data_IF_828538803905
#
_entry.id   IF_828538803905
#
_cell.length_a   1.000
_cell.length_b   1.000
_cell.length_c   1.000
_cell.angle_alpha   90.00
_cell.angle_beta   90.00
_cell.angle_gamma   90.00
#
_symmetry.space_group_name_H-M   'P 1'
#
loop_
_entity.id
_entity.type
_entity.pdbx_description
1 polymer ?
#
# COMPACT_ATOMS: atom_id res chain seq x y z
N UNK A 1 38.07 -5.49 -22.68
CA UNK A 1 39.18 -6.37 -22.14
C UNK A 1 38.34 -7.11 -21.12
N UNK A 2 38.50 -8.55 -22.03
CA UNK A 2 37.07 -9.39 -21.40
C UNK A 2 37.76 -9.49 -19.96
N UNK A 3 36.84 -9.52 -18.79
CA UNK A 3 37.25 -10.04 -17.52
C UNK A 3 37.57 -11.30 -16.93
N UNK A 4 38.82 -11.53 -16.93
CA UNK A 4 39.04 -13.09 -16.22
C UNK A 4 37.90 -13.72 -15.38
N UNK A 5 37.06 -14.59 -15.14
CA UNK A 5 36.34 -14.61 -13.88
C UNK A 5 37.03 -15.16 -12.53
N UNK A 6 38.68 -15.58 -12.76
CA UNK A 6 39.31 -16.01 -12.15
C UNK A 6 40.12 -15.00 -11.30
N UNK A 7 40.85 -13.98 -12.05
CA UNK A 7 41.25 -12.91 -11.01
C UNK A 7 40.49 -11.98 -10.58
N UNK A 8 39.13 -12.04 -11.07
CA UNK A 8 38.08 -11.25 -10.68
C UNK A 8 37.64 -12.03 -8.92
N UNK A 9 37.44 -13.43 -9.07
CA UNK A 9 37.50 -14.26 -8.03
C UNK A 9 38.61 -14.17 -6.96
N UNK A 10 39.87 -14.06 -7.57
CA UNK A 10 40.87 -14.05 -6.19
C UNK A 10 40.74 -12.20 -5.98
N UNK A 11 40.41 -11.18 -6.53
CA UNK A 11 40.31 -10.02 -6.12
C UNK A 11 39.53 -10.21 -4.46
N UNK A 12 37.78 -10.55 -5.02
CA UNK A 12 37.09 -10.76 -4.47
C UNK A 12 37.49 -11.35 -2.87
N UNK A 13 38.30 -12.46 -3.07
CA UNK A 13 38.61 -12.94 -1.82
C UNK A 13 39.71 -12.57 -0.87
N UNK A 14 40.79 -11.40 -1.81
CA UNK A 14 42.00 -10.75 -0.93
C UNK A 14 40.99 -9.77 -0.36
N UNK A 15 39.68 -9.01 -1.15
CA UNK A 15 38.68 -8.05 -0.57
C UNK A 15 38.05 -8.24 0.76
N UNK A 16 37.63 -9.85 0.75
CA UNK A 16 36.70 -10.07 1.70
C UNK A 16 37.90 -10.37 3.29
N UNK A 17 39.52 -10.94 3.07
CA UNK A 17 40.23 -11.04 3.77
C UNK A 17 40.90 -9.87 4.30
N UNK A 18 40.95 -8.51 3.53
CA UNK A 18 41.45 -7.56 4.21
C UNK A 18 40.91 -6.38 3.56
N UNK A 19 39.64 -6.01 3.93
CA UNK A 19 39.60 -4.53 3.50
C UNK A 19 39.53 -3.64 3.44
N UNK A 20 40.51 -3.41 4.67
CA UNK A 20 40.73 -1.94 4.60
C UNK A 20 41.97 -1.44 3.80
N UNK A 21 43.33 -2.20 3.65
CA UNK A 21 43.80 -2.36 2.21
C UNK A 21 43.45 -2.29 0.74
N UNK A 22 42.25 -2.68 0.67
CA UNK A 22 41.98 -3.09 -0.54
C UNK A 22 40.04 -2.37 -0.90
N UNK A 23 39.81 -1.29 -0.65
CA UNK A 23 38.91 -0.57 -1.32
C UNK A 23 39.08 0.47 -2.18
N UNK A 24 40.57 0.92 -2.26
CA UNK A 24 40.30 1.38 -3.85
C UNK A 24 40.41 -0.03 -4.93
N UNK A 25 40.62 -0.75 -4.75
CA UNK A 25 40.32 -2.06 -5.81
C UNK A 25 39.38 -2.33 -6.25
N UNK A 26 38.37 -2.28 -5.14
CA UNK A 26 36.90 -2.10 -5.43
C UNK A 26 36.48 -1.08 -6.70
N UNK A 27 36.93 0.21 -6.15
CA UNK A 27 36.45 1.33 -6.86
C UNK A 27 37.13 0.80 -7.76
N UNK A 28 38.36 0.74 -8.54
CA UNK A 28 39.04 0.15 -9.71
C UNK A 28 38.06 -0.88 -10.78
N UNK A 29 37.42 -1.68 -10.18
CA UNK A 29 36.63 -3.23 -10.29
C UNK A 29 35.50 -1.92 -11.10
N UNK A 30 34.43 -1.43 -10.42
CA UNK A 30 33.43 -0.66 -10.55
C UNK A 30 33.77 0.20 -11.64
N UNK A 31 34.64 0.44 -11.73
CA UNK A 31 34.97 1.86 -12.89
C UNK A 31 35.56 1.15 -14.11
N UNK A 32 35.86 -0.38 -14.58
CA UNK A 32 36.22 -0.84 -15.32
C UNK A 32 35.18 -0.85 -16.27
N UNK A 33 35.62 -0.02 -17.78
CA UNK A 33 34.51 0.13 -18.63
C UNK A 33 34.65 -1.46 -19.31
N UNK A 34 33.15 -1.47 -19.43
CA UNK A 34 33.08 -2.96 -19.87
C UNK A 34 31.75 -2.36 -20.99
N UNK A 35 32.36 -3.87 -22.06
CA UNK A 35 31.33 -3.49 -22.96
C UNK A 35 30.44 -3.97 -22.91
N UNK A 36 30.24 -5.13 -22.57
CA UNK A 36 29.28 -6.48 -22.40
C UNK A 36 28.41 -6.32 -21.59
N UNK A 37 27.20 -6.46 -21.69
CA UNK A 37 26.72 -6.21 -20.26
C UNK A 37 26.28 -7.63 -19.12
N UNK A 38 27.03 -8.71 -19.59
CA UNK A 38 27.23 -9.97 -19.24
C UNK A 38 28.68 -9.64 -17.84
N UNK A 39 29.19 -9.26 -18.50
CA UNK A 39 30.40 -8.86 -17.42
C UNK A 39 30.17 -7.97 -16.40
N UNK A 40 29.13 -6.72 -16.85
CA UNK A 40 28.94 -5.94 -15.45
C UNK A 40 28.06 -6.47 -15.10
N UNK A 41 26.75 -7.26 -15.58
CA UNK A 41 26.23 -8.05 -14.67
C UNK A 41 26.91 -8.85 -13.71
N UNK A 42 27.98 -9.62 -14.07
CA UNK A 42 29.07 -10.32 -13.28
C UNK A 42 29.38 -9.60 -12.05
N UNK A 43 30.29 -8.63 -12.74
CA UNK A 43 30.73 -7.46 -11.48
C UNK A 43 29.85 -7.03 -10.30
N UNK A 44 28.45 -6.72 -10.68
CA UNK A 44 27.46 -6.11 -9.60
C UNK A 44 27.18 -7.48 -8.75
N UNK A 45 26.94 -8.71 -9.11
CA UNK A 45 26.86 -9.75 -8.31
C UNK A 45 27.86 -9.80 -7.75
N UNK A 46 29.02 -10.32 -8.07
CA UNK A 46 30.22 -10.28 -7.25
C UNK A 46 30.45 -8.97 -6.07
N UNK A 47 30.53 -8.02 -6.77
CA UNK A 47 30.92 -6.62 -5.39
C UNK A 47 29.29 -6.86 -4.84
N UNK A 48 28.55 -7.04 -4.56
CA UNK A 48 27.28 -7.16 -3.70
C UNK A 48 27.91 -8.43 -3.03
N UNK A 49 28.25 -9.70 -2.92
CA UNK A 49 28.57 -10.54 -2.44
C UNK A 49 29.61 -10.32 -1.48
N UNK A 50 30.62 -9.44 -1.73
CA UNK A 50 31.73 -8.67 -1.15
C UNK A 50 31.05 -8.18 -0.13
N UNK A 51 30.28 -7.51 -0.37
CA UNK A 51 29.29 -5.96 0.30
C UNK A 51 28.68 -6.91 1.41
N UNK A 52 28.08 -8.10 1.19
CA UNK A 52 27.29 -8.80 2.28
C UNK A 52 28.49 -9.20 3.41
N UNK A 53 29.79 -9.67 2.81
CA UNK A 53 30.61 -9.78 4.44
C UNK A 53 31.20 -8.53 4.75
N UNK A 54 31.46 -7.57 4.23
CA UNK A 54 32.11 -6.18 5.05
C UNK A 54 31.09 -5.42 5.66
N UNK A 55 29.74 -5.37 5.42
CA UNK A 55 29.24 -4.50 5.89
C UNK A 55 28.87 -4.47 7.38
N UNK A 56 29.18 -3.72 8.14
CA UNK A 56 28.41 -3.80 9.17
C UNK A 56 27.07 -3.90 9.36
N UNK A 57 26.50 -4.59 10.37
CA UNK A 57 24.87 -4.39 10.49
C UNK A 57 24.21 -3.77 11.42
N UNK A 58 25.19 -2.37 11.50
CA UNK A 58 25.01 -1.06 11.94
C UNK A 58 24.82 -0.12 11.79
N UNK A 59 23.68 0.89 11.02
CA UNK A 59 23.81 2.21 10.81
C UNK A 59 25.50 3.31 11.01
N UNK A 60 26.05 3.29 10.19
CA UNK A 60 27.20 4.10 10.17
C UNK A 60 26.74 5.43 10.27
N UNK A 61 27.08 6.07 11.65
CA UNK A 61 26.83 7.17 12.00
C UNK A 61 27.38 8.19 10.90
N UNK A 62 26.57 9.15 10.40
CA UNK A 62 27.30 9.89 9.65
C UNK A 62 27.38 11.89 10.12
N UNK A 63 28.07 12.48 9.93
CA UNK A 63 28.37 13.75 10.77
C UNK A 63 26.81 15.00 10.83
N UNK A 64 26.14 14.22 9.88
CA UNK A 64 24.60 14.75 10.05
C UNK A 64 23.55 14.22 11.27
N UNK A 65 24.12 13.28 11.68
CA UNK A 65 23.11 12.20 12.75
C UNK A 65 23.63 13.05 14.38
N UNK A 66 24.29 13.92 14.29
CA UNK A 66 24.14 14.44 15.80
C UNK A 66 23.30 15.02 16.58
N UNK A 67 22.44 13.75 17.07
CA UNK A 67 21.84 13.87 18.56
C UNK A 67 22.77 13.96 19.51
N UNK A 68 22.58 15.45 20.07
CA UNK A 68 23.01 16.17 21.29
C UNK A 68 23.25 14.98 22.50
N UNK A 69 23.86 13.69 22.05
CA UNK A 69 23.89 13.28 23.51
C UNK A 69 25.25 13.11 24.20
N UNK A 70 25.46 13.66 25.47
CA UNK A 70 27.10 13.71 26.03
C UNK A 70 27.55 12.55 26.24
N UNK A 71 28.77 12.28 26.31
CA UNK A 71 28.98 11.20 26.77
C UNK A 71 29.48 9.90 25.58
N UNK A 72 30.69 9.64 25.25
CA UNK A 72 31.33 8.63 24.70
C UNK A 72 31.09 9.22 22.94
N UNK A 73 31.92 10.37 22.16
CA UNK A 73 32.44 10.24 21.17
C UNK A 73 32.71 9.08 20.37
N UNK A 74 32.30 7.85 19.67
CA UNK A 74 32.83 7.13 18.94
C UNK A 74 32.76 7.80 17.35
N UNK A 75 34.04 8.41 17.81
CA UNK A 75 34.27 9.60 16.26
C UNK A 75 34.37 8.16 14.95
N UNK A 76 33.70 8.53 13.73
CA UNK A 76 33.58 7.96 12.94
C UNK A 76 34.81 7.46 11.96
N UNK A 77 35.54 6.27 12.22
CA UNK A 77 36.59 5.90 11.89
C UNK A 77 36.71 6.00 10.37
N UNK A 78 38.08 6.46 10.10
CA UNK A 78 38.83 7.06 8.68
C UNK A 78 38.06 5.55 7.95
N UNK A 79 38.27 4.39 8.77
CA UNK A 79 37.93 3.38 7.31
C UNK A 79 36.25 3.38 7.52
N UNK A 80 35.15 3.56 8.30
CA UNK A 80 33.57 3.74 7.76
C UNK A 80 33.97 4.87 6.86
N UNK A 81 34.47 6.07 6.86
CA UNK A 81 34.23 6.63 6.15
C UNK A 81 34.57 6.44 4.27
N UNK A 82 35.84 5.89 4.32
CA UNK A 82 36.09 4.93 3.09
C UNK A 82 35.30 3.90 2.65
N UNK A 83 34.84 3.24 3.56
CA UNK A 83 33.83 1.95 3.31
C UNK A 83 32.88 2.50 2.57
N UNK A 84 31.70 3.63 3.52
CA UNK A 84 31.11 4.38 2.40
C UNK A 84 30.89 5.05 1.58
N UNK A 85 31.96 5.65 1.12
CA UNK A 85 32.51 6.25 -0.13
C UNK A 85 32.51 5.25 -1.27
N UNK A 86 33.03 3.90 -0.90
CA UNK A 86 33.26 3.04 -2.20
C UNK A 86 31.79 2.55 -2.44
N UNK A 87 30.59 2.16 -1.12
CA UNK A 87 29.90 1.43 -1.39
C UNK A 87 28.75 3.18 -2.15
N UNK A 88 28.82 4.23 -1.91
CA UNK A 88 27.86 5.36 -2.08
C UNK A 88 28.45 4.93 -3.64
N UNK A 89 29.14 5.05 -4.28
CA UNK A 89 29.91 4.71 -5.53
C UNK A 89 29.05 3.39 -6.47
N UNK A 90 28.87 2.13 -6.12
CA UNK A 90 28.28 0.95 -6.00
C UNK A 90 27.08 1.19 -6.41
N UNK A 91 26.07 1.85 -5.44
CA UNK A 91 25.25 2.34 -5.29
C UNK A 91 24.40 2.92 -6.04
N UNK A 92 24.92 4.03 -6.49
CA UNK A 92 24.61 4.90 -7.68
C UNK A 92 25.01 4.20 -8.72
N UNK A 93 26.02 3.50 -9.07
CA UNK A 93 25.89 2.89 -10.15
C UNK A 93 24.88 1.90 -10.43
N UNK A 94 24.28 0.94 -9.80
CA UNK A 94 23.06 0.52 -9.62
C UNK A 94 22.20 1.02 -9.72
N UNK A 95 22.11 1.92 -9.23
CA UNK A 95 20.54 3.06 -9.39
C UNK A 95 20.51 3.36 -10.96
N UNK A 96 21.32 4.23 -11.20
CA UNK A 96 21.54 4.52 -12.75
C UNK A 96 21.57 3.54 -14.35
N UNK A 97 22.16 1.97 -13.42
CA UNK A 97 21.86 1.32 -14.55
C UNK A 97 20.09 0.38 -14.50
N UNK A 98 20.00 -0.04 -15.66
CA UNK A 98 18.27 -0.23 -15.77
C UNK A 98 18.51 -1.45 -16.27
N UNK A 99 19.31 -2.31 -16.36
CA UNK A 99 19.35 -4.14 -16.01
C UNK A 99 18.58 -4.74 -15.41
N UNK A 100 18.27 -6.20 -15.53
CA UNK A 100 17.41 -6.80 -15.22
C UNK A 100 18.39 -6.77 -13.36
N UNK A 101 19.75 -7.29 -13.43
CA UNK A 101 21.04 -7.45 -12.50
C UNK A 101 21.03 -6.60 -11.50
N UNK A 102 20.99 -5.13 -12.12
CA UNK A 102 20.76 -4.35 -11.33
C UNK A 102 19.37 -3.94 -10.11
N UNK A 103 18.52 -4.44 -10.79
CA UNK A 103 17.31 -4.46 -10.32
C UNK A 103 17.15 -5.79 -8.96
N UNK A 104 18.10 -7.05 -9.34
CA UNK A 104 18.03 -8.14 -8.63
C UNK A 104 18.92 -7.64 -7.70
N UNK A 105 20.18 -7.18 -7.85
CA UNK A 105 21.10 -6.58 -6.76
C UNK A 105 20.34 -5.93 -5.83
N UNK A 106 20.12 -4.90 -6.49
CA UNK A 106 19.11 -3.66 -5.03
C UNK A 106 17.77 -4.77 -4.32
N UNK A 107 17.23 -5.34 -5.18
CA UNK A 107 16.08 -6.25 -4.10
C UNK A 107 17.19 -7.33 -2.89
N UNK A 108 18.43 -7.69 -3.52
CA UNK A 108 19.18 -8.19 -2.50
C UNK A 108 19.97 -7.69 -1.21
N UNK A 109 20.30 -6.29 -1.53
CA UNK A 109 20.67 -5.58 -0.45
C UNK A 109 19.06 -5.11 0.09
N UNK A 110 18.24 -4.53 -0.16
CA UNK A 110 17.35 -4.22 0.54
C UNK A 110 16.80 -5.48 1.37
N UNK A 111 16.95 -6.98 0.89
CA UNK A 111 16.13 -7.94 1.27
C UNK A 111 17.46 -8.50 2.65
N UNK A 112 18.46 -7.99 2.57
CA UNK A 112 19.78 -8.13 3.58
C UNK A 112 19.83 -7.31 4.75
N UNK A 113 20.25 -5.76 4.37
CA UNK A 113 20.42 -4.91 4.99
C UNK A 113 19.31 -3.92 5.62
N UNK A 114 18.58 -4.45 6.86
CA UNK A 114 18.01 -3.38 7.59
C UNK A 114 18.08 -2.23 8.01
N UNK A 115 18.96 -2.20 8.99
CA UNK A 115 19.35 -0.32 8.85
C UNK A 115 20.78 0.31 8.27
N UNK A 116 20.44 0.47 7.00
CA UNK A 116 21.38 0.61 6.31
C UNK A 116 20.98 2.30 5.39
N UNK A 117 22.12 2.75 5.57
CA UNK A 117 22.71 4.33 5.02
C UNK A 117 21.62 4.69 3.79
N UNK A 118 21.68 4.23 2.69
CA UNK A 118 20.71 4.06 1.66
C UNK A 118 19.69 3.48 1.35
N UNK A 119 19.13 3.55 2.06
CA UNK A 119 18.31 2.40 2.13
C UNK A 119 17.07 3.58 1.54
N UNK A 120 16.67 4.62 1.40
CA UNK A 120 15.80 5.50 0.57
C UNK A 120 16.40 5.41 -0.85
N UNK A 121 17.49 5.43 -1.30
CA UNK A 121 18.05 4.96 -2.67
C UNK A 121 17.66 4.22 -2.96
N UNK A 122 18.13 2.97 -2.63
CA UNK A 122 17.47 1.70 -2.88
C UNK A 122 16.19 1.34 -2.88
N UNK A 123 15.23 1.74 -1.87
CA UNK A 123 13.92 2.06 -1.98
C UNK A 123 13.27 3.07 -3.09
N UNK A 124 13.50 3.60 -3.47
CA UNK A 124 13.18 4.24 -4.94
C UNK A 124 14.29 3.38 -6.16
N UNK A 125 14.88 2.74 -5.77
CA UNK A 125 15.01 2.20 -7.09
C UNK A 125 14.24 0.78 -6.95
N UNK A 126 14.05 0.07 -6.13
CA UNK A 126 13.05 -1.23 -6.23
C UNK A 126 11.99 -0.19 -6.48
N UNK A 127 11.16 0.37 -6.35
CA UNK A 127 10.18 1.46 -6.75
C UNK A 127 9.76 1.41 -8.01
N UNK A 128 11.01 2.02 -8.84
CA UNK A 128 10.73 2.21 -10.02
C UNK A 128 10.99 0.79 -10.97
N UNK A 129 11.58 -0.39 -10.50
CA UNK A 129 11.35 -1.38 -10.73
C UNK A 129 9.77 -2.02 -11.05
N UNK A 130 9.02 -1.73 -9.88
CA UNK A 130 7.97 -2.17 -10.36
C UNK A 130 7.13 -1.84 -11.20
N UNK A 131 7.72 -0.87 -12.28
CA UNK A 131 7.27 -0.24 -13.37
C UNK A 131 7.76 -1.15 -14.93
N UNK A 132 8.27 -2.14 -14.49
CA UNK A 132 9.39 -2.32 -15.88
C UNK A 132 8.81 -3.91 -15.99
N UNK A 133 9.00 -4.30 -16.75
CA UNK A 133 9.15 -5.94 -17.30
C UNK A 133 8.33 -6.84 -15.88
N UNK A 134 7.43 -7.73 -16.68
CA UNK A 134 7.10 -8.65 -15.36
C UNK A 134 7.67 -8.98 -14.45
N UNK A 135 8.82 -9.87 -14.73
CA UNK A 135 9.84 -10.33 -14.74
C UNK A 135 10.23 -9.55 -13.12
N UNK A 136 11.08 -8.69 -13.30
CA UNK A 136 11.55 -7.16 -13.00
C UNK A 136 10.38 -6.98 -11.74
N UNK A 137 9.08 -6.47 -12.05
CA UNK A 137 8.05 -5.83 -11.17
C UNK A 137 7.94 -7.51 -10.08
N UNK A 138 7.58 -8.14 -10.59
CA UNK A 138 7.52 -9.63 -9.97
C UNK A 138 8.73 -9.18 -8.46
N UNK A 139 9.67 -9.37 -9.03
CA UNK A 139 10.55 -9.49 -8.08
C UNK A 139 10.60 -8.28 -7.41
N UNK A 140 10.73 -7.28 -7.72
CA UNK A 140 9.80 -5.75 -6.54
C UNK A 140 9.32 -6.00 -5.86
N UNK A 141 7.90 -6.34 -6.66
CA UNK A 141 6.84 -6.32 -5.09
C UNK A 141 6.93 -7.44 -4.12
N UNK A 142 7.75 -8.79 -4.70
CA UNK A 142 7.66 -9.72 -3.74
C UNK A 142 8.36 -9.68 -2.72
N UNK A 143 9.59 -8.66 -3.09
CA UNK A 143 10.38 -8.65 -2.02
C UNK A 143 9.42 -7.25 -1.47
N UNK A 144 9.09 -6.52 -1.87
CA UNK A 144 8.51 -5.27 -0.77
C UNK A 144 7.49 -5.56 0.16
N UNK A 145 6.54 -6.32 -0.58
CA UNK A 145 6.03 -7.10 0.34
C UNK A 145 6.84 -8.22 1.54
N UNK A 146 6.97 -9.09 1.34
CA UNK A 146 8.40 -9.99 2.43
C UNK A 146 8.42 -9.18 3.36
N UNK A 147 9.37 -7.58 3.26
CA UNK A 147 9.78 -6.98 3.97
C UNK A 147 8.51 -6.10 4.54
N UNK A 148 7.83 -5.65 4.37
CA UNK A 148 6.11 -4.97 4.94
C UNK A 148 5.55 -5.93 5.85
N UNK A 149 5.43 -7.28 5.33
CA UNK A 149 5.53 -8.33 6.11
C UNK A 149 6.21 -8.54 7.47
N UNK A 150 7.19 -8.51 7.53
CA UNK A 150 8.30 -8.56 8.80
C UNK A 150 8.97 -7.40 9.04
N UNK A 151 8.41 -5.92 8.52
CA UNK A 151 8.87 -4.90 9.53
C UNK A 151 8.10 -4.70 10.67
N UNK A 152 8.66 -5.23 11.95
CA UNK A 152 7.98 -4.70 13.37
C UNK A 152 8.38 -3.27 13.81
N UNK A 153 9.13 -2.66 13.02
CA UNK A 153 9.64 -0.79 13.68
C UNK A 153 9.24 -0.18 13.11
N UNK A 154 8.86 -0.25 11.92
CA UNK A 154 7.76 0.25 10.86
C UNK A 154 8.70 1.60 10.06
N UNK A 155 10.14 1.87 10.18
CA UNK A 155 10.91 2.62 9.61
C UNK A 155 11.09 1.89 8.26
N UNK A 156 11.25 1.21 7.74
CA UNK A 156 11.23 0.70 6.17
C UNK A 156 9.99 1.26 5.71
N UNK A 157 8.60 0.20 6.27
CA UNK A 157 7.09 0.86 5.54
C UNK A 157 7.11 2.67 5.65
N UNK A 158 7.56 3.57 6.67
CA UNK A 158 8.07 5.11 6.39
C UNK A 158 8.58 5.30 5.45
N UNK A 159 9.90 4.94 4.85
CA UNK A 159 10.85 5.45 4.07
C UNK A 159 10.18 4.71 2.66
N UNK A 160 9.55 3.48 2.75
CA UNK A 160 8.88 3.54 1.18
C UNK A 160 7.59 4.17 0.74
N UNK A 161 6.57 4.61 1.76
CA UNK A 161 5.97 5.23 1.72
C UNK A 161 6.06 7.39 1.65
N UNK A 162 7.48 7.84 1.87
CA UNK A 162 8.00 8.34 1.52
C UNK A 162 8.71 9.00 0.01
N UNK A 163 9.17 7.86 -0.16
CA UNK A 163 9.53 7.58 -1.49
C UNK A 163 8.65 7.37 -2.54
N UNK A 164 7.35 7.16 -2.20
CA UNK A 164 6.04 7.20 -3.00
C UNK A 164 6.01 8.39 -3.52
N UNK A 165 6.34 9.63 -2.19
CA UNK A 165 5.65 10.66 -2.88
C UNK A 165 6.13 11.31 -4.14
N UNK A 166 7.68 11.09 -4.42
CA UNK A 166 8.10 11.80 -5.47
C UNK A 166 8.64 10.48 -6.83
N UNK A 167 8.65 9.23 -6.60
CA UNK A 167 9.04 8.08 -6.91
C UNK A 167 7.84 7.85 -7.96
N UNK A 168 7.82 7.19 -9.08
CA UNK A 168 6.87 6.64 -9.61
C UNK A 168 6.94 4.76 -9.68
N UNK A 169 5.34 4.76 -9.35
CA UNK A 169 5.49 3.25 -8.76
C UNK A 169 4.31 2.67 -9.43
N UNK A 170 4.02 1.09 -9.27
CA UNK A 170 2.74 0.62 -9.95
C UNK A 170 1.74 0.50 -9.18
N UNK A 171 0.47 0.34 -9.34
CA UNK A 171 -0.45 0.46 -8.65
C UNK A 171 -0.75 -0.69 -7.76
N UNK A 172 0.13 -1.92 -8.03
CA UNK A 172 0.23 -3.08 -7.36
C UNK A 172 0.69 -2.63 -6.04
N UNK A 173 2.24 -1.82 -6.07
CA UNK A 173 2.88 -1.51 -5.03
C UNK A 173 1.96 -0.79 -3.97
N UNK A 174 1.06 -0.35 -4.28
CA UNK A 174 0.09 0.53 -3.54
C UNK A 174 -0.93 -0.39 -3.11
N UNK A 175 -1.10 -1.34 -3.26
CA UNK A 175 -2.55 -2.32 -3.10
C UNK A 175 -1.30 -3.26 -1.43
N UNK A 176 0.34 -3.27 -1.61
CA UNK A 176 0.55 -4.04 -1.02
C UNK A 176 0.52 -3.14 0.43
N UNK A 177 0.40 -1.67 0.88
CA UNK A 177 0.40 -0.65 1.66
C UNK A 177 -1.17 -0.64 2.29
N UNK A 178 -2.02 -1.76 1.76
CA UNK A 178 -3.16 -2.15 2.44
C UNK A 178 -3.25 -3.32 3.21
N UNK A 179 -2.24 -3.98 3.67
CA UNK A 179 -2.15 -5.04 4.56
C UNK A 179 -1.07 -4.81 5.53
N UNK A 180 -0.70 -3.43 6.13
CA UNK A 180 0.45 -3.42 6.87
C UNK A 180 -0.44 -4.18 8.20
N UNK A 181 1.15 -5.01 8.72
CA UNK A 181 0.82 -6.12 10.02
C UNK A 181 0.91 -5.43 11.13
N UNK A 182 1.85 -4.65 11.26
CA UNK A 182 2.25 -3.80 12.32
C UNK A 182 0.80 -2.62 12.86
N UNK A 183 0.24 -2.37 11.21
CA UNK A 183 -0.94 -1.32 11.85
C UNK A 183 -2.13 -2.23 12.58
N UNK A 184 -2.16 -3.31 12.13
CA UNK A 184 -3.06 -4.40 12.94
C UNK A 184 -2.99 -4.50 14.49
N UNK A 185 -2.11 -4.55 14.94
CA UNK A 185 -1.68 -5.11 16.22
C UNK A 185 -2.02 -3.31 17.12
N UNK A 186 -1.69 -2.32 16.77
CA UNK A 186 -2.30 -1.13 17.04
C UNK A 186 -4.10 -1.19 16.94
N UNK A 187 -4.72 -1.82 16.04
CA UNK A 187 -6.07 -1.70 15.78
C UNK A 187 -6.42 -2.71 17.23
N UNK A 188 -5.74 -3.49 18.08
CA UNK A 188 -6.46 -4.99 18.65
C UNK A 188 -5.82 -4.51 20.47
N UNK A 189 -4.90 -3.81 20.88
CA UNK A 189 -3.55 -4.58 21.77
C UNK A 189 -3.59 -3.39 22.59
N UNK A 190 -3.93 -2.68 23.69
CA UNK A 190 -3.91 -2.17 24.94
C UNK A 190 -3.73 -3.64 25.77
N UNK A 191 -3.15 -4.86 25.08
CA UNK A 191 -2.80 -6.26 26.15
C UNK A 191 -1.48 -6.29 26.49
N UNK A 192 -1.60 -6.49 27.09
CA UNK A 192 -0.48 -7.13 28.05
C UNK A 192 0.64 -8.26 27.72
N UNK A 193 2.54 -7.81 28.34
CA UNK A 193 3.07 -8.61 27.77
C UNK A 193 3.14 -10.27 28.67
N UNK A 194 2.67 -11.11 28.06
CA UNK A 194 2.89 -12.61 28.40
C UNK A 194 4.21 -12.77 28.50
N UNK A 195 4.30 -13.05 29.91
CA UNK A 195 6.22 -13.75 30.29
C UNK A 195 6.02 -15.08 30.44
N UNK A 196 6.63 -15.46 29.36
CA UNK A 196 7.63 -17.37 29.36
C UNK A 196 8.71 -17.46 30.31
N UNK A 197 7.70 -18.27 31.02
CA UNK A 197 9.31 -18.92 32.04
C UNK A 197 9.90 -20.36 31.28
N UNK A 198 11.44 -19.25 31.43
CA UNK A 198 12.13 -20.31 30.88
C UNK A 198 13.09 -21.33 32.06
N UNK A 199 13.30 -22.65 32.30
CA UNK A 199 13.74 -22.97 33.73
C UNK A 199 15.29 -22.96 33.08
N UNK A 200 15.54 -22.73 34.08
CA UNK A 200 17.20 -22.40 34.88
C UNK A 200 18.17 -23.58 35.13
N UNK A 201 19.14 -24.44 34.10
CA UNK A 201 20.59 -24.48 34.62
C UNK A 201 21.33 -24.27 34.86
N UNK A 202 21.33 -24.77 36.57
CA UNK A 202 22.17 -24.24 37.43
C UNK A 202 23.55 -24.73 37.60
N UNK A 203 24.30 -23.64 37.10
CA UNK A 203 26.01 -23.97 37.02
C UNK A 203 26.16 -23.40 38.83
N UNK A 204 27.33 -24.10 39.22
CA UNK A 204 27.86 -23.27 40.77
C UNK A 204 28.75 -22.67 40.70
N UNK A 205 28.58 -21.10 40.55
CA UNK A 205 29.47 -20.06 40.83
C UNK A 205 29.99 -20.05 42.00
N UNK A 206 30.64 -19.29 43.06
CA UNK A 206 31.67 -18.76 44.02
C UNK A 206 30.88 -17.78 44.41
N UNK A 207 30.80 -17.53 45.75
CA UNK A 207 30.09 -16.83 46.36
C UNK A 207 29.92 -15.21 45.97
N UNK A 208 31.24 -14.55 45.54
CA UNK A 208 31.24 -13.00 45.36
C UNK A 208 31.26 -12.95 43.71
N UNK A 209 31.04 -14.11 43.08
CA UNK A 209 30.89 -14.00 41.27
C UNK A 209 29.28 -13.86 41.24
N UNK A 210 28.18 -14.87 42.39
CA UNK A 210 27.17 -14.87 42.60
C UNK A 210 26.69 -13.43 42.80
N UNK A 211 27.52 -12.35 43.67
CA UNK A 211 27.03 -11.04 43.65
C UNK A 211 26.92 -9.99 42.84
N UNK A 212 28.32 -10.25 42.26
CA UNK A 212 28.44 -9.54 40.97
C UNK A 212 27.29 -10.10 39.54
N UNK A 213 27.07 -11.28 39.24
CA UNK A 213 25.83 -11.81 38.42
C UNK A 213 24.57 -10.96 39.31
N UNK A 214 24.27 -10.80 40.08
CA UNK A 214 22.92 -10.39 40.77
C UNK A 214 22.84 -8.78 40.13
N UNK A 215 24.09 -8.20 40.19
CA UNK A 215 24.09 -6.72 39.90
C UNK A 215 23.94 -6.45 38.60
N UNK A 216 24.97 -7.04 37.64
CA UNK A 216 25.02 -7.02 36.23
C UNK A 216 23.44 -7.41 36.03
N UNK A 217 22.75 -8.72 36.32
CA UNK A 217 21.64 -8.78 35.82
C UNK A 217 20.47 -7.95 36.41
N UNK A 218 20.54 -7.50 37.80
CA UNK A 218 19.58 -6.11 37.87
C UNK A 218 20.07 -4.92 37.18
N UNK A 219 21.24 -4.32 36.51
CA UNK A 219 21.15 -3.40 35.58
C UNK A 219 20.90 -3.93 34.35
N UNK A 220 20.79 -4.78 33.80
CA UNK A 220 20.56 -5.54 32.45
C UNK A 220 18.50 -6.10 32.16
N UNK A 221 18.60 -6.14 33.40
CA UNK A 221 16.86 -6.22 33.73
C UNK A 221 16.59 -4.83 33.77
N UNK A 222 16.86 -3.80 34.36
CA UNK A 222 16.65 -2.43 34.12
C UNK A 222 16.70 -1.51 32.77
N UNK A 223 17.72 -1.82 32.22
CA UNK A 223 18.39 -1.60 31.07
C UNK A 223 16.83 -2.15 30.33
N UNK A 224 16.86 -3.57 30.07
CA UNK A 224 16.13 -3.77 29.10
C UNK A 224 14.07 -3.19 29.25
N UNK A 225 13.95 -3.20 30.57
CA UNK A 225 12.59 -2.49 31.07
C UNK A 225 12.72 -1.49 30.29
N UNK A 226 13.74 -0.35 30.29
CA UNK A 226 13.93 0.78 30.00
C UNK A 226 13.44 1.29 28.35
N UNK A 227 14.45 0.39 27.84
CA UNK A 227 14.70 -0.20 26.27
C UNK A 227 13.08 -0.15 25.73
N UNK A 228 12.58 -1.46 26.26
CA UNK A 228 11.01 -2.11 26.01
C UNK A 228 10.54 -0.42 26.33
N UNK A 229 10.62 0.26 26.95
CA UNK A 229 9.55 1.45 27.21
C UNK A 229 9.78 2.13 25.89
N UNK A 230 11.40 2.68 25.39
CA UNK A 230 11.43 3.63 24.40
C UNK A 230 11.19 3.24 23.24
N UNK A 231 11.15 1.56 22.96
CA UNK A 231 10.40 1.11 22.12
C UNK A 231 9.50 1.44 21.74
N UNK A 232 8.28 1.17 23.07
CA UNK A 232 7.24 1.24 22.48
C UNK A 232 6.47 2.58 22.37
N UNK A 233 7.23 3.93 22.76
CA UNK A 233 7.02 5.29 22.87
C UNK A 233 7.59 5.78 21.00
N UNK A 234 8.92 5.20 20.58
CA UNK A 234 9.32 5.62 19.29
C UNK A 234 8.06 4.52 18.59
N UNK A 235 7.89 3.72 19.01
CA UNK A 235 6.91 2.53 18.01
C UNK A 235 5.79 3.36 17.85
N UNK A 236 4.94 4.33 18.50
CA UNK A 236 3.97 5.20 18.82
C UNK A 236 3.97 6.45 17.61
N UNK A 237 5.61 6.85 17.67
CA UNK A 237 5.66 8.22 16.90
C UNK A 237 5.77 7.53 15.65
N UNK A 238 6.60 6.64 15.42
CA UNK A 238 6.74 5.82 13.93
C UNK A 238 5.51 5.51 13.08
N UNK A 239 4.59 5.06 13.91
CA UNK A 239 3.04 4.17 13.33
C UNK A 239 2.62 5.90 12.89
N UNK A 240 2.44 6.79 13.95
CA UNK A 240 1.32 8.11 13.63
C UNK A 240 2.69 8.50 12.16
N UNK A 241 3.89 8.84 11.65
CA UNK A 241 4.60 9.25 10.93
C UNK A 241 3.81 8.24 9.30
N UNK A 242 3.88 6.84 10.15
CA UNK A 242 3.30 6.11 8.69
C UNK A 242 2.34 6.63 8.42
N UNK A 243 0.75 6.60 8.84
CA UNK A 243 -0.73 6.99 9.03
C UNK A 243 -0.13 8.11 8.20
N UNK A 244 0.37 9.19 8.86
CA UNK A 244 -0.02 10.83 8.47
C UNK A 244 0.40 10.71 6.81
N UNK A 245 1.88 9.84 6.46
CA UNK A 245 2.17 9.43 5.24
C UNK A 245 1.92 8.57 3.98
N UNK A 246 0.43 7.80 4.61
CA UNK A 246 -0.49 7.42 4.04
C UNK A 246 -1.27 8.33 3.38
N UNK A 247 -1.91 9.22 4.46
CA UNK A 247 -3.09 9.63 4.66
C UNK A 247 -2.14 11.22 3.10
N UNK A 248 -1.20 11.15 3.43
CA UNK A 248 -0.69 12.53 2.48
C UNK A 248 -0.76 11.58 1.01
N UNK A 249 0.11 10.22 0.88
CA UNK A 249 0.11 9.20 -0.11
C UNK A 249 -1.06 9.39 -1.08
N UNK A 250 -2.42 8.97 -0.04
CA UNK A 250 -3.48 9.06 -0.74
C UNK A 250 -3.82 10.63 -1.23
N UNK A 251 -4.20 11.24 -1.19
CA UNK A 251 -4.56 13.15 -0.90
C UNK A 251 -3.74 13.17 -2.24
N UNK A 252 -2.34 12.94 -2.25
CA UNK A 252 -1.38 13.28 -3.57
C UNK A 252 -2.23 12.50 -4.87
N UNK A 253 -1.94 11.51 -4.52
CA UNK A 253 -2.66 10.67 -5.79
C UNK A 253 -4.39 11.34 -6.38
N UNK A 254 -5.24 11.62 -5.32
CA UNK A 254 -6.41 12.02 -5.76
C UNK A 254 -6.16 13.49 -6.13
N UNK A 255 -5.32 14.37 -5.89
CA UNK A 255 -4.79 16.20 -6.32
C UNK A 255 -4.46 16.21 -7.29
N UNK A 256 -3.37 14.69 -7.69
CA UNK A 256 -2.90 14.66 -8.68
C UNK A 256 -3.53 13.59 -10.09
N UNK A 257 -5.13 13.68 -9.67
CA UNK A 257 -5.47 12.40 -10.38
C UNK A 257 -5.31 11.48 -11.38
N UNK A 258 -4.18 10.58 -10.13
CA UNK A 258 -3.48 9.66 -11.43
C UNK A 258 -4.09 8.26 -11.17
N UNK A 259 -5.41 8.00 -12.18
CA UNK A 259 -6.49 6.77 -12.57
C UNK A 259 -6.64 5.91 -12.23
N UNK A 260 -4.79 5.15 -12.58
CA UNK A 260 -4.41 4.19 -12.70
C UNK A 260 -4.24 3.48 -10.99
N UNK A 261 -4.25 4.48 -10.14
CA UNK A 261 -4.42 4.10 -8.77
C UNK A 261 -5.57 4.02 -8.11
N UNK A 262 -6.22 4.65 -8.25
CA UNK A 262 -7.92 5.10 -7.90
C UNK A 262 -8.41 4.25 -6.91
N UNK A 263 -8.73 2.33 -7.70
CA UNK A 263 -9.22 2.02 -6.67
C UNK A 263 -8.31 1.61 -5.36
N UNK A 264 -7.05 1.53 -5.53
CA UNK A 264 -6.61 0.66 -4.24
C UNK A 264 -6.23 2.35 -3.15
N UNK A 265 -6.33 3.44 -3.46
CA UNK A 265 -6.53 4.77 -2.84
C UNK A 265 -7.56 4.49 -1.90
N UNK A 266 -9.28 4.27 -2.86
CA UNK A 266 -10.20 4.29 -2.49
C UNK A 266 -10.28 3.10 -0.59
N UNK A 267 -9.71 1.89 -1.54
CA UNK A 267 -9.75 0.79 -0.38
C UNK A 267 -9.06 1.15 1.07
N UNK A 268 -7.70 2.24 0.44
CA UNK A 268 -6.71 2.43 1.50
C UNK A 268 -7.44 3.87 2.45
N UNK A 269 -7.99 4.64 1.89
CA UNK A 269 -8.50 5.87 2.69
C UNK A 269 -9.75 4.98 3.71
N UNK A 270 -10.74 4.40 2.68
CA UNK A 270 -11.49 3.71 3.71
C UNK A 270 -11.27 2.92 4.64
N UNK A 271 -9.84 2.11 4.66
CA UNK A 271 -9.83 1.37 5.58
C UNK A 271 -9.22 2.26 7.10
N UNK A 272 -8.36 3.00 6.77
CA UNK A 272 -7.35 3.89 7.89
C UNK A 272 -8.22 5.23 7.87
N UNK A 273 -9.91 5.27 7.62
CA UNK A 273 -10.58 6.22 7.52
C UNK A 273 -10.60 6.78 9.34
N UNK A 274 -10.49 6.17 10.27
CA UNK A 274 -10.58 6.11 11.64
C UNK A 274 -9.61 7.61 12.21
N UNK A 275 -8.53 7.22 11.67
CA UNK A 275 -7.19 8.52 11.33
C UNK A 275 -7.43 9.77 10.54
N UNK A 276 -8.06 9.98 9.70
CA UNK A 276 -8.15 10.65 9.08
C UNK A 276 -8.88 11.96 9.82
N UNK A 277 -8.22 13.29 9.87
CA UNK A 277 -8.18 14.21 10.92
C UNK A 277 -9.81 15.18 10.24
N UNK A 278 -10.15 15.43 11.05
CA UNK A 278 -11.82 16.16 10.89
C UNK A 278 -11.17 17.41 10.36
N UNK A 279 -10.43 18.28 10.29
CA UNK A 279 -9.52 19.00 9.10
C UNK A 279 -9.58 18.69 7.78
N UNK A 280 -9.32 17.61 7.28
CA UNK A 280 -9.14 17.17 6.09
C UNK A 280 -10.94 16.70 5.38
N UNK A 281 -11.61 16.72 6.16
CA UNK A 281 -13.23 16.02 5.40
C UNK A 281 -13.51 16.97 4.65
N UNK A 282 -13.42 18.22 4.42
CA UNK A 282 -13.87 19.06 3.04
C UNK A 282 -13.58 18.95 2.10
N UNK A 283 -12.39 19.35 2.09
CA UNK A 283 -10.79 19.09 1.33
C UNK A 283 -11.14 16.93 0.56
N UNK A 284 -11.36 16.36 1.56
CA UNK A 284 -11.35 15.35 0.76
C UNK A 284 -13.00 14.77 0.64
N UNK A 285 -13.91 15.72 0.53
CA UNK A 285 -15.27 15.40 0.01
C UNK A 285 -14.72 15.45 -1.44
N UNK A 286 -14.53 17.31 -1.53
CA UNK A 286 -14.63 17.33 -2.82
C UNK A 286 -13.24 16.42 -3.87
N UNK A 287 -11.96 16.17 -3.37
CA UNK A 287 -11.00 15.55 -3.89
C UNK A 287 -11.74 14.07 -4.47
N UNK A 288 -12.49 13.43 -3.75
CA UNK A 288 -13.06 12.20 -3.75
C UNK A 288 -14.52 12.33 -5.01
N UNK A 289 -14.99 13.57 -5.17
CA UNK A 289 -16.05 13.80 -5.74
C UNK A 289 -15.33 13.85 -7.42
N UNK A 290 -14.81 14.82 -7.46
CA UNK A 290 -13.70 15.39 -8.76
C UNK A 290 -13.31 13.92 -9.39
N UNK A 291 -12.98 13.09 -8.25
CA UNK A 291 -12.17 11.48 -8.59
C UNK A 291 -13.54 10.80 -9.46
N UNK A 292 -14.50 10.73 -8.34
CA UNK A 292 -15.66 10.05 -9.52
C UNK A 292 -16.04 9.99 -10.88
N UNK A 293 -15.99 11.22 -11.53
CA UNK A 293 -16.06 11.42 -12.87
C UNK A 293 -15.06 11.32 -13.74
N UNK A 294 -13.99 10.79 -12.95
CA UNK A 294 -12.83 10.64 -13.71
C UNK A 294 -12.47 8.54 -14.02
N UNK A 295 -12.74 8.26 -13.01
CA UNK A 295 -13.03 6.74 -12.30
C UNK A 295 -13.82 5.88 -13.49
N UNK A 296 -12.74 4.96 -13.67
CA UNK A 296 -13.48 3.67 -14.42
C UNK A 296 -15.31 2.87 -13.63
N UNK A 297 -15.72 2.08 -13.91
CA UNK A 297 -17.31 1.57 -13.37
C UNK A 297 -16.53 1.27 -12.55
N UNK A 298 -15.80 0.50 -12.24
CA UNK A 298 -15.58 -0.47 -11.23
C UNK A 298 -15.19 0.87 -9.92
N UNK A 299 -14.27 1.69 -10.65
CA UNK A 299 -13.13 2.23 -9.31
C UNK A 299 -14.45 3.42 -8.94
N UNK A 300 -15.43 4.04 -9.81
CA UNK A 300 -16.59 4.75 -9.42
C UNK A 300 -17.44 4.12 -7.98
N UNK A 301 -17.43 2.71 -8.05
CA UNK A 301 -18.37 1.87 -7.11
C UNK A 301 -17.34 1.79 -5.51
N UNK A 302 -15.97 1.53 -5.37
CA UNK A 302 -15.18 1.89 -4.80
C UNK A 302 -15.09 3.61 -4.21
N UNK A 303 -15.06 4.74 -4.87
CA UNK A 303 -15.08 5.57 -4.63
C UNK A 303 -16.64 6.05 -3.83
N UNK A 304 -17.59 5.50 -4.58
CA UNK A 304 -18.78 5.82 -3.93
C UNK A 304 -18.92 5.19 -2.63
N UNK A 305 -18.27 3.47 -2.42
CA UNK A 305 -18.24 3.26 -0.87
C UNK A 305 -17.58 3.63 -0.27
N UNK A 306 -16.30 4.77 -0.01
CA UNK A 306 -15.24 5.10 0.26
C UNK A 306 -16.28 6.89 0.72
N UNK A 307 -16.77 7.54 -0.11
CA UNK A 307 -17.68 8.38 0.31
C UNK A 307 -18.56 8.21 1.33
N UNK A 308 -19.56 6.96 1.01
CA UNK A 308 -20.48 6.63 2.12
C UNK A 308 -20.07 6.28 3.50
N UNK A 309 -19.06 5.67 3.58
CA UNK A 309 -18.19 5.46 4.90
C UNK A 309 -17.71 6.14 5.46
N UNK A 310 -17.15 7.18 4.83
CA UNK A 310 -16.98 8.86 5.86
C UNK A 310 -17.69 9.90 6.22
N UNK A 311 -18.62 9.36 5.11
CA UNK A 311 -19.84 10.59 5.13
C UNK A 311 -21.57 10.10 5.54
N UNK A 312 -21.75 9.19 5.88
CA UNK A 312 -23.16 8.75 5.81
C UNK A 312 -23.33 9.32 6.94
N UNK A 313 -22.86 9.77 8.43
CA UNK A 313 -23.03 10.61 9.31
C UNK A 313 -23.10 12.34 9.11
N UNK A 314 -22.62 12.84 8.18
CA UNK A 314 -22.48 14.10 7.44
C UNK A 314 -23.84 14.83 6.99
N UNK A 315 -24.55 15.31 6.84
CA UNK A 315 -25.78 15.86 6.14
C UNK A 315 -25.56 15.83 4.64
N UNK A 316 -25.04 15.21 4.14
CA UNK A 316 -24.28 15.66 2.58
C UNK A 316 -25.88 14.77 1.53
N UNK A 317 -25.67 15.92 0.45
CA UNK A 317 -26.40 15.66 -0.38
C UNK A 317 -26.03 14.74 -1.61
N UNK A 318 -26.54 13.29 -1.48
CA UNK A 318 -25.43 11.96 -2.09
C UNK A 318 -26.30 12.15 -3.57
N UNK A 319 -26.74 12.70 -4.34
CA UNK A 319 -27.18 13.60 -5.76
C UNK A 319 -26.18 12.24 -6.73
N UNK A 320 -24.76 12.79 -6.59
CA UNK A 320 -24.11 13.24 -7.59
C UNK A 320 -23.07 11.39 -7.36
N UNK A 321 -23.52 10.75 -5.75
CA UNK A 321 -23.42 9.07 -5.99
C UNK A 321 -24.62 8.13 -6.59
N UNK A 322 -25.67 8.57 -6.27
CA UNK A 322 -26.83 8.34 -7.13
C UNK A 322 -26.94 8.44 -8.51
N UNK A 323 -26.61 9.28 -9.39
CA UNK A 323 -26.19 9.51 -10.73
C UNK A 323 -24.89 8.76 -10.96
N UNK A 324 -24.00 8.45 -10.19
CA UNK A 324 -22.80 7.79 -10.59
C UNK A 324 -23.38 6.81 -10.80
N UNK A 325 -23.93 5.94 -9.69
CA UNK A 325 -24.58 4.60 -10.00
C UNK A 325 -25.79 4.29 -11.27
N UNK A 326 -26.29 5.07 -11.50
CA UNK A 326 -27.35 5.19 -12.05
C UNK A 326 -26.76 4.46 -13.89
N UNK A 327 -25.30 5.45 -13.97
CA UNK A 327 -24.55 5.83 -15.16
C UNK A 327 -23.70 4.28 -15.27
N UNK A 328 -23.60 3.63 -14.03
CA UNK A 328 -22.76 2.43 -13.82
C UNK A 328 -23.96 1.07 -14.20
N UNK A 329 -25.09 1.17 -13.69
CA UNK A 329 -26.19 0.33 -13.58
C UNK A 329 -26.87 0.11 -15.71
N UNK A 330 -26.61 1.82 -15.89
CA UNK A 330 -27.17 1.92 -17.34
C UNK A 330 -26.73 2.61 -18.13
N UNK A 331 -26.18 2.81 -19.50
CA UNK A 331 -26.31 1.59 -20.25
C UNK A 331 -25.47 0.12 -20.05
N UNK A 332 -26.17 -1.09 -19.41
CA UNK A 332 -25.25 -2.00 -18.29
C UNK A 332 -24.25 -2.82 -19.37
N UNK A 333 -23.39 -2.91 -18.89
CA UNK A 333 -21.80 -3.73 -19.16
C UNK A 333 -22.56 -5.45 -18.83
N UNK A 334 -22.80 -6.03 -20.04
CA UNK A 334 -23.10 -7.32 -19.88
C UNK A 334 -21.81 -8.50 -19.63
N UNK A 335 -20.42 -7.93 -18.82
CA UNK A 335 -19.21 -8.39 -18.72
C UNK A 335 -19.00 -8.21 -17.36
N UNK A 336 -20.22 -7.65 -16.48
CA UNK A 336 -20.10 -7.29 -14.70
C UNK A 336 -19.91 -8.67 -14.68
N UNK A 337 -18.85 -9.27 -13.75
CA UNK A 337 -18.39 -10.55 -12.75
C UNK A 337 -19.39 -10.77 -11.81
N UNK A 338 -19.96 -11.29 -10.85
CA UNK A 338 -19.73 -11.83 -9.62
C UNK A 338 -19.69 -11.13 -8.78
N UNK A 339 -18.11 -10.77 -7.92
CA UNK A 339 -17.47 -10.24 -7.12
C UNK A 339 -18.12 -8.12 -7.34
N UNK A 340 -18.38 -7.79 -8.85
CA UNK A 340 -18.50 -6.61 -9.21
C UNK A 340 -19.86 -6.58 -8.43
N UNK A 341 -21.04 -7.51 -8.93
CA UNK A 341 -22.31 -7.94 -8.43
C UNK A 341 -22.26 -7.20 -7.13
N UNK A 342 -21.92 -8.43 -6.26
CA UNK A 342 -21.78 -8.08 -4.39
C UNK A 342 -21.41 -6.94 -4.14
N UNK A 343 -20.06 -6.00 -5.22
CA UNK A 343 -20.35 -3.95 -5.05
C UNK A 343 -21.27 -3.17 -5.27
N UNK A 344 -22.21 -4.23 -5.72
CA UNK A 344 -23.02 -3.07 -6.31
C UNK A 344 -24.38 -3.39 -5.56
N UNK A 345 -24.45 -4.35 -5.00
CA UNK A 345 -25.15 -5.00 -3.75
C UNK A 345 -24.98 -4.27 -2.69
N UNK A 346 -23.88 -3.91 -2.15
CA UNK A 346 -23.55 -2.99 -0.92
C UNK A 346 -23.76 -1.55 -1.42
N UNK A 347 -23.31 -0.99 -2.29
CA UNK A 347 -22.95 0.39 -2.93
C UNK A 347 -25.44 0.99 -2.49
N UNK A 348 -26.34 0.04 -3.63
CA UNK A 348 -27.25 0.06 -3.15
C UNK A 348 -27.83 -0.16 -2.10
N UNK A 349 -27.26 -0.92 -1.09
CA UNK A 349 -27.81 -1.13 0.43
C UNK A 349 -27.45 0.49 1.42
N UNK A 350 -26.26 0.64 1.20
CA UNK A 350 -25.69 2.08 1.70
C UNK A 350 -26.77 3.27 1.38
N UNK A 351 -26.76 3.11 0.04
CA UNK A 351 -27.33 4.16 -0.76
C UNK A 351 -29.12 4.61 -0.26
N UNK A 352 -29.07 3.46 -1.02
CA UNK A 352 -31.01 3.64 -0.47
C UNK A 352 -31.45 2.79 0.49
N UNK A 353 -30.93 2.28 0.99
CA UNK A 353 -31.20 1.80 2.62
C UNK A 353 -30.89 2.38 3.50
N UNK A 354 -29.39 2.48 4.10
CA UNK A 354 -29.32 3.18 5.16
C UNK A 354 -29.99 4.63 5.37
N UNK A 355 -29.44 5.39 4.31
CA UNK A 355 -29.46 6.53 3.67
C UNK A 355 -30.78 7.29 3.28
N UNK A 356 -31.89 6.19 2.56
CA UNK A 356 -32.48 6.53 2.42
C UNK A 356 -33.54 7.40 1.18
N UNK A 357 -33.64 7.39 -0.06
CA UNK A 357 -33.38 8.38 -1.52
C UNK A 357 -35.52 8.43 -1.49
N UNK A 358 -35.66 9.41 -2.48
CA UNK A 358 -36.83 10.00 -3.08
C UNK A 358 -37.37 8.39 -3.97
N UNK A 359 -38.74 8.12 -4.13
CA UNK A 359 -39.48 7.14 -4.21
C UNK A 359 -39.00 7.12 -5.52
N UNK A 360 -39.03 8.44 -6.12
CA UNK A 360 -39.06 8.20 -7.76
C UNK A 360 -37.80 7.87 -7.97
N UNK A 361 -36.54 7.93 -7.37
CA UNK A 361 -35.23 7.73 -7.78
C UNK A 361 -35.15 6.11 -7.91
N UNK A 362 -35.74 5.84 -6.55
CA UNK A 362 -36.01 4.18 -6.37
C UNK A 362 -36.71 3.20 -7.37
N UNK A 363 -37.89 4.12 -7.87
CA UNK A 363 -38.62 3.45 -9.05
C UNK A 363 -37.63 3.60 -9.89
N UNK A 364 -36.85 3.81 -10.57
CA UNK A 364 -35.97 4.22 -12.16
C UNK A 364 -35.16 3.57 -11.74
N UNK A 365 -34.38 3.14 -10.07
CA UNK A 365 -33.45 2.25 -10.19
C UNK A 365 -34.02 0.41 -10.27
N UNK A 366 -35.12 0.36 -9.97
CA UNK A 366 -35.55 -0.96 -9.98
C UNK A 366 -36.06 -1.37 -10.95
N UNK A 367 -36.58 -0.26 -11.78
CA UNK A 367 -36.66 -0.59 -13.30
C UNK A 367 -35.45 -0.86 -14.04
N UNK A 368 -34.64 -0.61 -14.34
CA UNK A 368 -33.07 -0.74 -15.00
C UNK A 368 -32.73 -1.98 -14.37
N UNK A 369 -32.62 -2.29 -12.82
CA UNK A 369 -32.07 -3.14 -12.30
C UNK A 369 -32.65 -4.77 -12.59
N UNK A 370 -34.36 -4.63 -13.14
CA UNK A 370 -35.34 -5.39 -13.64
C UNK A 370 -34.75 -5.92 -14.91
N UNK A 371 -34.68 -4.72 -15.60
CA UNK A 371 -34.49 -4.84 -17.31
C UNK A 371 -33.16 -5.55 -17.13
N UNK A 372 -31.96 -4.92 -16.23
CA UNK A 372 -31.12 -5.89 -16.43
C UNK A 372 -31.04 -7.60 -15.72
N UNK A 373 -31.38 -7.76 -14.71
CA UNK A 373 -31.52 -9.02 -14.45
C UNK A 373 -33.01 -10.16 -15.70
N UNK A 374 -33.51 -9.22 -16.33
CA UNK A 374 -34.28 -10.17 -17.41
C UNK A 374 -33.04 -10.20 -18.55
N UNK A 375 -32.05 -9.56 -18.91
CA UNK A 375 -30.79 -9.88 -19.52
C UNK A 375 -30.12 -11.05 -19.36
N UNK A 376 -29.42 -10.64 -17.80
CA UNK A 376 -28.84 -11.85 -17.27
C UNK A 376 -29.31 -12.19 -15.48
N UNK A 377 -30.02 -13.47 -15.68
CA UNK A 377 -30.37 -13.68 -14.45
C UNK A 377 -28.95 -13.77 -13.58
N UNK A 378 -28.64 -13.12 -12.32
CA UNK A 378 -28.08 -13.19 -11.43
C UNK A 378 -28.96 -13.18 -9.77
N UNK A 379 -28.54 -13.84 -9.21
CA UNK A 379 -29.10 -13.95 -7.74
C UNK A 379 -29.10 -13.09 -6.70
N UNK A 380 -27.81 -12.19 -6.67
CA UNK A 380 -27.21 -10.79 -6.29
C UNK A 380 -28.66 -10.24 -6.64
N UNK A 381 -28.91 -9.54 -7.85
CA UNK A 381 -29.84 -8.94 -8.52
C UNK A 381 -31.27 -9.01 -7.94
N UNK A 382 -31.68 -10.38 -7.83
CA UNK A 382 -32.99 -11.25 -7.40
C UNK A 382 -33.40 -10.25 -5.86
N UNK A 383 -32.15 -10.54 -4.96
CA UNK A 383 -31.85 -10.42 -3.83
C UNK A 383 -32.15 -8.51 -3.36
N UNK A 384 -31.42 -8.01 -4.17
CA UNK A 384 -31.22 -6.29 -4.55
C UNK A 384 -33.03 -5.71 -4.75
N UNK A 385 -33.33 -6.54 -5.73
CA UNK A 385 -34.79 -6.01 -6.21
C UNK A 385 -35.75 -6.14 -5.19
N UNK A 386 -35.50 -7.74 -4.49
CA UNK A 386 -36.55 -7.77 -3.51
C UNK A 386 -36.74 -6.73 -2.15
N UNK A 387 -34.88 -6.80 -1.77
CA UNK A 387 -34.73 -6.16 -0.55
C UNK A 387 -35.46 -4.39 -0.65
N UNK A 388 -35.32 -3.43 -1.93
CA UNK A 388 -35.52 -2.12 -2.18
C UNK A 388 -36.68 -2.71 -2.08
N UNK A 389 -37.89 -3.23 -3.08
CA UNK A 389 -39.24 -3.31 -3.06
C UNK A 389 -39.67 -3.59 -1.50
N UNK A 390 -39.35 -4.42 -0.99
CA UNK A 390 -39.53 -4.86 0.76
C UNK A 390 -39.47 -3.39 1.61
N UNK A 391 -38.54 -2.33 1.20
CA UNK A 391 -37.89 -1.66 2.13
C UNK A 391 -39.01 -0.18 1.81
N UNK A 392 -38.70 -0.28 0.37
CA UNK A 392 -40.29 1.11 0.32
C UNK A 392 -41.62 0.72 -0.12
N UNK A 393 -42.04 -0.38 -0.01
CA UNK A 393 -43.33 -1.13 -0.28
C UNK A 393 -43.56 -0.76 -1.76
N UNK A 394 -43.10 -0.86 -2.25
CA UNK A 394 -43.13 -0.89 -3.61
C UNK A 394 -44.10 -1.72 -4.40
N UNK A 395 -45.22 -1.09 -4.99
CA UNK A 395 -46.74 -2.02 -5.94
C UNK A 395 -45.69 -2.47 -7.21
N UNK A 396 -45.31 -3.46 -7.41
CA UNK A 396 -44.58 -3.85 -8.63
C UNK A 396 -45.66 -4.37 -9.47
N UNK A 397 -47.07 -4.35 -9.60
CA UNK A 397 -48.21 -4.71 -9.82
C UNK A 397 -49.26 -3.56 -10.19
N UNK A 398 -48.41 -2.14 -10.18
CA UNK A 398 -48.87 -1.16 -10.22
C UNK A 398 -49.37 -0.71 -11.76
N UNK A 399 -50.15 0.06 -12.56
CA UNK A 399 -50.29 -0.11 -14.38
C UNK A 399 -50.29 1.81 -14.37
N UNK A 400 -48.99 2.18 -13.86
CA UNK A 400 -49.38 4.04 -13.45
C UNK A 400 -49.95 4.21 -15.23
N UNK A 401 -50.82 5.51 -14.98
CA UNK A 401 -52.12 5.70 -16.36
C UNK A 401 -50.49 6.28 -17.30
N UNK A 402 -51.19 5.72 -18.65
CA UNK A 402 -49.93 6.17 -20.10
C UNK A 402 -49.76 7.96 -19.93
N UNK A 403 -48.83 8.22 -20.06
CA UNK A 403 -49.00 9.52 -20.90
C UNK A 403 -48.65 9.47 -22.07
N UNK A 404 -49.64 9.50 -23.21
CA UNK A 404 -49.22 8.94 -24.38
C UNK A 404 -48.36 10.00 -25.27
N UNK A 405 -47.28 11.22 -24.51
CA UNK A 405 -46.58 11.87 -25.03
C UNK A 405 -44.61 11.45 -24.64
N UNK A 406 -44.70 9.94 -24.05
CA UNK A 406 -43.35 9.56 -24.05
C UNK A 406 -42.69 9.25 -25.24
N UNK A 407 -41.92 10.54 -25.63
CA UNK A 407 -40.73 9.94 -26.44
C UNK A 407 -39.61 9.33 -26.52
N UNK A 408 -39.67 7.92 -27.24
CA UNK A 408 -38.59 7.01 -26.44
C UNK A 408 -37.44 7.27 -26.92
N UNK A 409 -37.19 8.14 -28.08
CA UNK A 409 -36.05 8.71 -28.60
C UNK A 409 -35.17 9.57 -27.51
N UNK A 410 -35.37 10.06 -26.66
CA UNK A 410 -34.73 11.69 -25.66
C UNK A 410 -34.20 10.77 -24.75
N UNK A 411 -34.21 9.73 -24.37
CA UNK A 411 -33.63 8.79 -23.21
C UNK A 411 -32.32 8.54 -23.23
N UNK A 412 -31.85 8.10 -24.35
CA UNK A 412 -30.39 7.37 -24.36
C UNK A 412 -29.33 8.62 -24.04
N UNK A 413 -29.95 9.86 -23.98
CA UNK A 413 -28.76 10.77 -23.54
C UNK A 413 -29.32 11.22 -22.32
N UNK A 414 -30.19 11.01 -21.33
CA UNK A 414 -30.32 11.77 -20.11
C UNK A 414 -29.46 10.63 -19.02
N UNK A 415 -28.29 11.97 -18.50
CA UNK A 415 -27.30 11.21 -17.59
C UNK A 415 -27.32 11.58 -16.28
N UNK A 416 -28.74 12.52 -16.10
CA UNK A 416 -29.19 12.57 -14.45
C UNK A 416 -30.52 11.79 -14.26
N UNK A 417 -30.49 11.18 -13.19
CA UNK A 417 -31.56 10.45 -12.55
C UNK A 417 -33.08 11.35 -12.67
N UNK A 418 -32.41 12.47 -12.15
CA UNK A 418 -33.82 13.43 -11.64
C UNK A 418 -35.16 13.67 -12.72
N UNK A 419 -34.20 13.19 -13.76
CA UNK A 419 -34.75 13.92 -15.38
C UNK A 419 -35.60 12.99 -16.33
N UNK A 420 -35.36 11.66 -15.55
CA UNK A 420 -35.83 10.20 -15.88
C UNK A 420 -37.61 10.53 -15.74
N UNK A 421 -38.37 10.19 -16.70
CA UNK A 421 -39.59 9.63 -16.27
C UNK A 421 -39.98 8.40 -15.57
N UNK A 422 -40.97 8.17 -14.57
CA UNK A 422 -41.25 7.13 -14.07
C UNK A 422 -42.12 5.98 -14.82
N UNK A 423 -41.77 4.82 -15.52
CA UNK A 423 -42.25 3.96 -16.22
C UNK A 423 -42.92 2.93 -15.12
N UNK A 424 -44.06 2.12 -15.44
CA UNK A 424 -44.32 1.11 -14.93
C UNK A 424 -43.33 0.38 -15.08
N UNK A 425 -43.35 -1.00 -13.96
CA UNK A 425 -42.45 -2.03 -13.80
C UNK A 425 -42.56 -2.93 -14.72
N UNK A 426 -42.85 -2.60 -16.47
CA UNK A 426 -43.89 -3.83 -16.77
C UNK A 426 -42.77 -5.40 -16.77
N UNK A 427 -41.19 -5.20 -16.80
CA UNK A 427 -40.44 -6.42 -16.75
C UNK A 427 -40.20 -6.99 -15.94
N UNK A 428 -41.43 -6.74 -14.53
CA UNK A 428 -41.40 -7.43 -13.47
C UNK A 428 -42.06 -8.93 -13.68
N UNK A 429 -43.33 -8.75 -14.29
CA UNK A 429 -44.15 -9.72 -14.94
C UNK A 429 -43.13 -10.89 -15.68
N UNK A 430 -42.02 -10.67 -16.77
CA UNK A 430 -41.32 -11.18 -17.11
C UNK A 430 -39.94 -11.68 -16.54
N UNK A 431 -39.25 -10.81 -15.25
CA UNK A 431 -38.47 -11.66 -14.16
C UNK A 431 -39.21 -12.46 -13.58
N UNK A 432 -40.39 -12.71 -12.68
CA UNK A 432 -40.93 -13.09 -12.40
C UNK A 432 -40.81 -15.04 -12.74
N UNK A 433 -41.03 -14.76 -14.34
CA UNK A 433 -41.17 -16.02 -14.71
C UNK A 433 -39.17 -16.71 -14.94
N UNK A 434 -38.66 -15.66 -15.05
CA UNK A 434 -36.99 -15.70 -15.10
C UNK A 434 -36.48 -16.70 -13.93
N UNK A 435 -37.12 -16.03 -12.58
CA UNK A 435 -36.91 -16.59 -11.27
C UNK A 435 -37.30 -17.91 -11.31
#
# INVERSE_FOLDING_TARGET
MQIDIKDLANLCKNIIKNPESNYKKIKAILNTKTESEEEKSLIFVSVFKVFKSIIPLYKIRTLKDKVKQKKDDLEITKNDKNLLKVYSTFINQICSDTSYTSFYVATQILDYFEHFNYLDVIVKKVLKGTLKNNKISEMCLSTIKKKIDNDINGELVFYIVNQMYETPFSPDALALLLNINLLKEFLVNEGKPKKDRFFKTTRSFKKEERKMEKKRRKIEEERRKEETYEEKQDGFVIHRKIIDGLQRLYFLILRDKIKQKFKHTFIGIRKYKKYIRQEFYEGLYILLNDSLNLSNYEEKLYCILTILDIYESYRYDFKNLVHALFNIIYPFNANIGKLKMLLIEQVIEHLFINIKQPIKRVHIILEKLLLFACIRYNPVLSRIIKKLGSFYDVDFLDKFKFNDNLDLNEEFDKKEIDLVEIRPLYCFEIFKKIL
#
